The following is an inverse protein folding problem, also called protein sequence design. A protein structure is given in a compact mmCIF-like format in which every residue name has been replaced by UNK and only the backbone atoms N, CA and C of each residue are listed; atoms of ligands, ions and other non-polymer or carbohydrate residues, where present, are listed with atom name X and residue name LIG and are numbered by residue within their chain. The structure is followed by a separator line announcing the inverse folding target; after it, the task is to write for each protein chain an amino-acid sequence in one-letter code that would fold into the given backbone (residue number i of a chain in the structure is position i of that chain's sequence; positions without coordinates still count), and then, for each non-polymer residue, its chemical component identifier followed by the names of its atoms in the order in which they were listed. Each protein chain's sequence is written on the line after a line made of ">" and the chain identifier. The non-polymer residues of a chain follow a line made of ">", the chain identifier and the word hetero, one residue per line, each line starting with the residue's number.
data_IF_851223957821
#
_entry.id   IF_851223957821
#
_cell.length_a   1.000
_cell.length_b   1.000
_cell.length_c   1.000
_cell.angle_alpha   90.00
_cell.angle_beta   90.00
_cell.angle_gamma   90.00
#
_symmetry.space_group_name_H-M   'P 1'
#
loop_
_entity.id
_entity.type
_entity.pdbx_description
1 polymer ?
#
# COMPACT_ATOMS: atom_id res chain seq x y z
N UNK A 1 -14.63 23.19 -29.92
CA UNK A 1 -15.37 22.12 -28.80
C UNK A 1 -14.14 22.26 -27.91
N UNK A 2 -14.58 23.19 -26.81
CA UNK A 2 -13.42 23.49 -25.47
C UNK A 2 -13.62 22.72 -24.98
N UNK A 3 -12.16 21.29 -24.90
CA UNK A 3 -12.32 20.47 -23.62
C UNK A 3 -12.37 21.32 -22.57
N UNK A 4 -13.71 20.83 -21.51
CA UNK A 4 -13.67 21.21 -20.16
C UNK A 4 -12.73 20.75 -19.39
N UNK A 5 -11.77 22.00 -19.04
CA UNK A 5 -10.29 21.69 -18.37
C UNK A 5 -11.15 21.03 -16.81
N UNK A 6 -10.72 19.24 -16.44
CA UNK A 6 -11.61 18.89 -15.27
C UNK A 6 -10.38 19.59 -14.46
N UNK A 7 -11.16 20.52 -12.85
CA UNK A 7 -10.74 21.14 -12.14
C UNK A 7 -9.81 20.46 -11.82
N UNK A 8 -8.24 21.20 -11.79
CA UNK A 8 -7.49 20.37 -11.15
C UNK A 8 -8.18 20.36 -9.31
N UNK A 9 -7.55 19.02 -9.46
CA UNK A 9 -7.56 18.79 -8.14
C UNK A 9 -5.60 19.51 -7.29
N UNK A 10 -6.39 19.71 -5.80
CA UNK A 10 -5.10 19.94 -4.49
C UNK A 10 -4.28 18.48 -4.44
N UNK A 11 -2.82 18.84 -4.70
CA UNK A 11 -1.87 17.72 -3.91
C UNK A 11 -3.16 16.98 -2.75
N UNK A 12 -2.47 15.86 -2.62
CA UNK A 12 -3.48 14.74 -1.94
C UNK A 12 -2.50 14.74 -0.78
N UNK A 13 -0.78 14.95 -0.84
CA UNK A 13 -0.08 15.07 0.04
C UNK A 13 0.05 16.24 0.96
N UNK A 14 0.02 17.60 -0.01
CA UNK A 14 0.30 18.44 0.82
C UNK A 14 -0.72 19.69 1.05
N UNK A 15 -1.80 19.33 -0.04
CA UNK A 15 -2.96 20.23 0.12
C UNK A 15 -2.95 21.55 -0.10
N UNK A 16 -1.92 22.01 -0.66
CA UNK A 16 -1.61 23.41 -0.59
C UNK A 16 -1.35 24.23 -1.83
N UNK A 17 -0.30 22.58 -3.35
CA UNK A 17 -0.19 23.39 -4.70
C UNK A 17 -1.70 22.04 -5.18
N UNK A 18 -1.41 22.94 -6.72
CA UNK A 18 -2.64 22.11 -7.69
C UNK A 18 -1.51 20.62 -8.21
N UNK A 19 -2.28 19.32 -8.27
CA UNK A 19 -1.87 18.34 -8.77
C UNK A 19 -1.35 17.94 -10.22
N UNK A 20 -0.55 18.64 -10.46
CA UNK A 20 0.25 19.05 -11.65
C UNK A 20 1.12 17.93 -11.90
N UNK A 21 1.86 16.93 -11.54
CA UNK A 21 2.44 15.82 -12.27
C UNK A 21 1.91 14.70 -12.23
N UNK A 22 2.25 14.15 -13.27
CA UNK A 22 1.94 12.49 -13.66
C UNK A 22 2.58 11.85 -12.78
N UNK A 23 2.29 10.95 -11.90
CA UNK A 23 2.61 9.56 -11.32
C UNK A 23 2.22 8.26 -12.43
N UNK A 24 3.52 7.83 -12.18
CA UNK A 24 3.43 5.81 -12.96
C UNK A 24 2.27 5.21 -11.82
N UNK A 25 1.47 4.50 -12.10
CA UNK A 25 0.42 3.89 -11.61
C UNK A 25 1.59 2.66 -10.84
N UNK A 26 2.38 1.96 -11.68
CA UNK A 26 3.83 1.32 -11.19
C UNK A 26 4.68 1.94 -11.46
N UNK A 27 5.77 2.29 -10.54
CA UNK A 27 6.78 2.67 -10.48
C UNK A 27 7.63 1.93 -11.73
N UNK A 28 8.38 2.80 -12.80
CA UNK A 28 9.37 2.17 -13.77
C UNK A 28 10.08 0.49 -13.77
N UNK A 29 10.69 1.29 -12.26
CA UNK A 29 11.17 -0.12 -11.96
C UNK A 29 10.62 -1.44 -11.17
N UNK A 30 9.43 -1.30 -10.62
CA UNK A 30 8.47 -2.37 -10.75
C UNK A 30 7.80 -3.10 -12.32
N UNK A 31 7.90 -2.29 -12.83
CA UNK A 31 7.43 -3.14 -14.14
C UNK A 31 7.79 -4.08 -14.90
N UNK A 32 9.28 -4.42 -14.95
CA UNK A 32 10.00 -5.71 -15.31
C UNK A 32 9.41 -6.89 -14.54
N UNK A 33 9.25 -6.91 -12.67
CA UNK A 33 8.77 -7.82 -12.30
C UNK A 33 7.28 -7.90 -12.20
N UNK A 34 6.38 -7.40 -12.92
CA UNK A 34 5.14 -8.03 -13.31
C UNK A 34 4.67 -8.21 -14.31
N UNK A 35 3.68 -9.00 -14.60
CA UNK A 35 3.43 -9.90 -15.32
C UNK A 35 3.01 -9.61 -16.43
N UNK A 36 3.38 -9.62 -17.47
CA UNK A 36 2.58 -9.15 -19.53
C UNK A 36 1.28 -9.05 -19.14
N UNK A 37 0.52 -9.79 -18.68
CA UNK A 37 -1.08 -9.78 -18.63
C UNK A 37 -1.35 -10.11 -17.44
N UNK A 38 -1.44 -8.90 -15.95
CA UNK A 38 -2.00 -9.22 -14.86
C UNK A 38 -3.61 -8.65 -14.88
N UNK A 39 -4.59 -9.75 -14.94
CA UNK A 39 -5.93 -9.33 -14.43
C UNK A 39 -5.85 -9.05 -13.29
N UNK A 40 -5.31 -7.58 -12.76
CA UNK A 40 -5.45 -6.99 -11.14
C UNK A 40 -7.23 -6.80 -10.89
N UNK A 41 -7.40 -7.44 -9.70
CA UNK A 41 -8.64 -7.44 -9.50
C UNK A 41 -8.94 -6.61 -8.25
N UNK A 42 -9.79 -5.37 -8.09
CA UNK A 42 -10.18 -4.60 -6.68
C UNK A 42 -11.20 -4.46 -6.88
N UNK A 43 -11.39 -4.85 -5.27
CA UNK A 43 -12.76 -5.09 -4.38
C UNK A 43 -12.69 -4.07 -3.16
N UNK A 44 -14.09 -3.42 -3.25
CA UNK A 44 -14.63 -2.59 -2.26
C UNK A 44 -15.48 -3.10 -1.32
N UNK A 45 -15.65 -3.06 -0.42
CA UNK A 45 -16.23 -3.84 0.95
C UNK A 45 -17.31 -2.46 1.60
N UNK A 46 -18.40 -2.34 1.38
CA UNK A 46 -19.47 -1.30 1.44
C UNK A 46 -20.11 -1.85 3.07
N UNK A 47 -19.65 -1.33 4.37
CA UNK A 47 -20.52 -2.16 5.57
C UNK A 47 -19.83 -3.72 5.74
N UNK A 48 -20.95 -4.81 5.57
CA UNK A 48 -20.71 -6.06 5.98
C UNK A 48 -20.89 -6.61 5.00
N UNK A 49 -21.15 -6.18 3.81
CA UNK A 49 -21.75 -6.77 2.25
C UNK A 49 -20.70 -6.38 1.37
N UNK A 50 -19.22 -7.31 0.72
CA UNK A 50 -18.93 -7.27 0.10
C UNK A 50 -19.03 -6.63 -1.14
N UNK A 51 -18.88 -5.31 -1.84
CA UNK A 51 -19.40 -5.03 -3.16
C UNK A 51 -18.30 -4.97 -4.29
N UNK A 52 -18.09 -6.61 -4.76
CA UNK A 52 -17.06 -6.80 -5.96
C UNK A 52 -17.54 -5.42 -7.06
N UNK A 53 -16.22 -4.85 -7.11
CA UNK A 53 -16.42 -3.31 -8.20
C UNK A 53 -15.28 -4.37 -9.15
N UNK A 54 -15.77 -5.06 -10.29
CA UNK A 54 -14.49 -5.52 -11.05
C UNK A 54 -14.37 -4.38 -12.32
N UNK A 55 -13.30 -3.43 -11.09
CA UNK A 55 -12.60 -2.16 -11.91
C UNK A 55 -11.23 -3.27 -13.21
N UNK A 56 -12.27 -3.72 -14.42
CA UNK A 56 -11.49 -4.32 -15.77
C UNK A 56 -10.54 -2.77 -16.12
N UNK A 57 -9.67 -3.40 -15.99
CA UNK A 57 -8.95 -1.76 -16.72
C UNK A 57 -8.47 -1.89 -17.69
N UNK A 58 -8.78 -0.98 -19.03
CA UNK A 58 -8.15 -0.82 -20.29
C UNK A 58 -7.17 -0.59 -20.25
N UNK A 59 -5.94 -1.68 -20.81
CA UNK A 59 -4.59 -1.18 -21.44
C UNK A 59 -3.73 -1.82 -20.33
N UNK A 60 -2.35 -1.75 -20.40
CA UNK A 60 -1.46 -2.23 -19.46
C UNK A 60 -1.11 -1.30 -18.41
N UNK A 61 -1.36 -2.07 -17.41
CA UNK A 61 -0.82 -1.40 -15.92
C UNK A 61 0.11 -0.34 -15.69
N UNK A 62 1.37 -0.52 -16.80
CA UNK A 62 2.86 -0.25 -17.07
C UNK A 62 2.46 0.98 -17.82
N UNK A 63 1.60 1.19 -18.60
CA UNK A 63 0.97 2.58 -19.17
C UNK A 63 0.47 3.62 -18.41
N UNK A 64 -0.14 3.44 -17.39
CA UNK A 64 -1.09 4.59 -16.72
C UNK A 64 -0.44 5.53 -15.70
N UNK A 65 -0.74 6.32 -15.91
CA UNK A 65 -0.40 7.42 -14.89
C UNK A 65 -1.91 8.28 -14.24
N UNK A 66 -1.33 8.47 -13.13
CA UNK A 66 -2.30 9.27 -11.99
C UNK A 66 -1.85 10.88 -11.65
N UNK A 67 -2.96 11.35 -12.15
CA UNK A 67 -2.28 13.37 -11.74
C UNK A 67 -2.82 13.65 -10.43
N UNK A 68 -2.66 13.30 -9.05
CA UNK A 68 -3.46 13.67 -7.72
C UNK A 68 -1.98 14.11 -6.98
N UNK A 69 -0.92 14.37 -7.67
CA UNK A 69 0.57 14.65 -6.68
C UNK A 69 1.03 15.93 -7.74
N UNK A 70 1.34 17.37 -6.62
CA UNK A 70 2.49 18.47 -7.05
C UNK A 70 4.15 17.52 -7.77
N UNK A 71 4.23 18.52 -8.63
CA UNK A 71 5.53 18.15 -9.25
C UNK A 71 6.57 18.45 -7.92
N UNK A 72 6.50 19.70 -6.56
CA UNK A 72 7.24 19.61 -5.61
C UNK A 72 7.45 18.11 -4.60
N UNK A 73 5.94 17.73 -4.75
CA UNK A 73 6.04 16.57 -3.54
C UNK A 73 6.82 15.29 -4.23
N UNK A 74 6.22 15.25 -5.82
CA UNK A 74 6.99 14.25 -6.76
C UNK A 74 8.12 14.09 -6.95
N UNK A 75 8.73 15.05 -7.52
CA UNK A 75 10.21 15.32 -7.68
C UNK A 75 10.99 15.70 -6.65
N UNK A 76 10.08 15.69 -5.06
CA UNK A 76 11.13 15.97 -4.44
C UNK A 76 10.96 14.79 -2.79
N UNK A 77 10.68 14.53 -2.03
CA UNK A 77 10.46 13.72 -1.04
C UNK A 77 10.14 12.21 -1.09
N UNK A 78 9.15 12.50 -2.39
CA UNK A 78 9.04 11.14 -3.07
C UNK A 78 9.47 10.43 -3.72
N UNK A 79 9.76 11.05 -4.69
CA UNK A 79 11.14 10.35 -5.39
C UNK A 79 12.29 10.06 -4.83
N UNK A 80 13.20 10.89 -3.74
CA UNK A 80 13.65 10.27 -2.92
C UNK A 80 13.30 8.90 -2.11
N UNK A 81 12.04 9.24 -1.59
CA UNK A 81 11.45 7.73 -0.79
C UNK A 81 11.89 6.95 -1.88
N UNK A 82 11.10 6.76 -3.02
CA UNK A 82 10.98 5.72 -4.32
C UNK A 82 12.08 5.34 -4.80
N UNK A 83 13.39 6.04 -5.14
CA UNK A 83 15.12 5.83 -5.25
C UNK A 83 15.15 4.75 -4.18
N UNK A 84 15.13 5.15 -3.11
CA UNK A 84 15.95 4.59 -1.83
C UNK A 84 14.99 2.91 -1.61
N UNK A 85 13.78 3.09 -1.47
CA UNK A 85 12.95 1.85 -1.50
C UNK A 85 13.39 1.04 -2.88
N UNK A 86 13.84 1.10 -4.26
CA UNK A 86 13.91 0.62 -5.47
C UNK A 86 14.95 0.01 -5.09
N UNK A 87 16.34 0.51 -4.50
CA UNK A 87 18.25 0.46 -3.99
C UNK A 87 17.75 -0.74 -3.11
N UNK A 88 16.71 -1.48 -2.10
CA UNK A 88 16.60 -2.04 -1.20
C UNK A 88 15.68 -3.32 -1.88
N UNK A 89 14.63 -3.31 -2.86
CA UNK A 89 13.59 -4.08 -2.83
C UNK A 89 14.10 -4.97 -3.89
N UNK A 90 15.05 -4.27 -5.18
CA UNK A 90 15.81 -5.05 -6.27
C UNK A 90 16.58 -6.28 -5.96
N UNK A 91 17.47 -6.17 -4.42
CA UNK A 91 18.23 -6.91 -3.83
C UNK A 91 17.22 -8.05 -3.38
N UNK A 92 16.23 -7.78 -2.76
CA UNK A 92 15.63 -8.67 -2.06
C UNK A 92 14.76 -10.06 -2.90
N UNK A 93 14.36 -9.00 -4.26
CA UNK A 93 13.81 -9.86 -5.44
C UNK A 93 14.58 -10.63 -5.74
N UNK A 94 15.82 -10.93 -5.56
CA UNK A 94 16.74 -11.80 -5.89
C UNK A 94 17.78 -12.37 -4.99
N UNK A 95 18.40 -11.88 -4.04
CA UNK A 95 18.99 -12.72 -2.95
C UNK A 95 18.84 -12.10 -1.61
N UNK A 96 18.53 -10.87 -1.25
CA UNK A 96 18.16 -10.41 -0.08
C UNK A 96 17.26 -11.73 1.00
N UNK A 97 18.22 -11.61 2.26
CA UNK A 97 17.86 -12.54 3.12
C UNK A 97 17.92 -11.70 4.79
N UNK A 98 18.34 -10.21 4.99
CA UNK A 98 17.82 -9.74 6.37
C UNK A 98 17.92 -7.92 5.98
N UNK A 99 16.86 -7.85 7.02
CA UNK A 99 16.92 -6.24 6.86
C UNK A 99 16.85 -5.33 8.11
N UNK A 100 18.00 -4.26 7.77
CA UNK A 100 17.80 -3.48 8.95
C UNK A 100 16.76 -2.47 9.40
N UNK A 101 16.70 -1.98 10.72
CA UNK A 101 15.48 -1.22 10.89
C UNK A 101 15.57 0.02 10.39
N UNK A 102 16.49 0.91 9.61
CA UNK A 102 16.06 1.74 8.49
C UNK A 102 15.69 1.60 6.94
N UNK A 103 16.27 0.28 7.06
CA UNK A 103 15.40 -0.34 5.37
C UNK A 103 14.21 -0.22 6.01
N UNK A 104 13.78 -1.12 6.97
CA UNK A 104 12.09 -1.24 6.90
C UNK A 104 11.41 -0.20 6.97
N UNK A 105 11.87 0.93 7.66
CA UNK A 105 11.02 2.40 7.67
C UNK A 105 10.92 3.03 6.57
N UNK A 106 11.89 2.82 5.51
CA UNK A 106 12.35 3.64 3.94
C UNK A 106 11.50 2.69 2.78
N UNK A 107 11.33 0.84 3.65
CA UNK A 107 10.53 -0.04 2.19
C UNK A 107 9.03 0.95 2.60
N UNK A 108 8.59 0.25 4.27
CA UNK A 108 7.15 0.81 5.29
C UNK A 108 6.66 2.53 4.29
N UNK A 109 7.62 3.42 4.20
CA UNK A 109 7.13 4.24 3.63
C UNK A 109 6.86 4.48 2.54
N UNK A 110 7.56 3.82 1.76
CA UNK A 110 7.18 3.60 0.34
C UNK A 110 5.78 2.77 0.23
N UNK A 111 5.77 1.70 0.41
CA UNK A 111 4.62 0.89 0.50
C UNK A 111 3.25 1.95 0.83
N UNK A 112 2.89 2.49 2.19
CA UNK A 112 2.32 3.86 2.74
C UNK A 112 2.29 4.83 0.99
N UNK A 113 3.24 5.65 0.30
CA UNK A 113 2.97 6.37 -0.03
C UNK A 113 2.05 5.53 -1.44
N UNK A 114 2.38 4.76 -1.98
CA UNK A 114 2.50 3.58 -3.51
C UNK A 114 1.11 3.22 -3.02
N UNK A 115 0.61 2.48 -1.75
CA UNK A 115 -0.84 2.59 -0.98
C UNK A 115 -1.67 3.83 -1.23
N UNK A 116 -1.10 4.93 -0.97
CA UNK A 116 -2.26 6.39 -0.95
C UNK A 116 -2.84 6.59 -2.45
N UNK A 117 -1.48 6.59 -3.09
CA UNK A 117 -1.57 7.33 -4.96
C UNK A 117 -2.47 5.97 -5.72
N UNK A 118 -2.15 5.18 -5.57
CA UNK A 118 -2.92 3.86 -6.19
C UNK A 118 -4.31 3.95 -6.03
N UNK A 119 -4.88 3.99 -4.34
CA UNK A 119 -5.81 4.32 -4.21
C UNK A 119 -6.65 5.33 -5.32
N UNK A 120 -6.38 6.29 -5.62
CA UNK A 120 -6.59 6.99 -6.86
C UNK A 120 -7.22 6.66 -8.14
N UNK A 121 -7.07 5.30 -8.47
CA UNK A 121 -7.05 4.85 -9.73
C UNK A 121 -8.90 4.87 -10.08
N UNK A 122 -9.36 4.56 -8.68
CA UNK A 122 -11.13 5.02 -8.92
C UNK A 122 -11.01 5.63 -7.66
N UNK A 123 -11.69 6.52 -7.69
CA UNK A 123 -12.20 7.96 -6.64
C UNK A 123 -13.02 6.37 -5.23
N UNK A 124 -13.51 5.37 -5.87
CA UNK A 124 -14.17 4.34 -4.82
C UNK A 124 -13.46 3.66 -3.88
N UNK A 125 -12.54 4.11 -4.26
CA UNK A 125 -11.15 3.12 -3.42
C UNK A 125 -10.67 3.78 -1.87
N UNK A 126 -10.59 5.15 -2.21
CA UNK A 126 -9.71 6.16 -1.56
C UNK A 126 -10.15 5.91 -0.67
N UNK A 127 -9.18 5.50 0.64
CA UNK A 127 -9.39 4.59 2.29
C UNK A 127 -8.94 5.75 2.98
N UNK A 128 -7.32 5.74 2.69
CA UNK A 128 -6.53 6.56 3.11
C UNK A 128 -7.40 7.96 3.43
N UNK A 129 -7.38 8.74 4.85
CA UNK A 129 -7.80 10.04 4.97
C UNK A 129 -6.66 11.35 4.62
N UNK A 130 -7.08 12.14 4.28
CA UNK A 130 -6.74 13.77 4.52
C UNK A 130 -5.31 13.44 5.54
N UNK A 131 -5.78 13.23 6.87
CA UNK A 131 -5.08 13.12 8.05
C UNK A 131 -3.61 11.92 7.86
N UNK A 132 -3.87 11.07 7.45
CA UNK A 132 -3.24 10.58 6.86
C UNK A 132 -1.94 11.03 5.70
N UNK A 133 -2.86 11.28 4.89
CA UNK A 133 -1.53 11.71 3.88
C UNK A 133 -1.09 13.25 4.34
N UNK A 134 -1.38 13.89 5.11
CA UNK A 134 -1.04 14.87 5.21
C UNK A 134 0.28 15.02 6.75
N UNK A 135 -0.22 13.60 7.03
CA UNK A 135 0.78 13.16 8.05
C UNK A 135 2.41 12.25 7.43
N UNK A 136 1.96 12.51 5.95
CA UNK A 136 3.19 12.14 4.86
C UNK A 136 4.08 13.60 4.64
N UNK A 137 5.72 13.43 4.38
CA UNK A 137 6.37 14.72 4.74
C UNK A 137 5.71 15.81 3.44
N UNK A 138 5.80 16.92 4.19
CA UNK A 138 5.87 18.18 3.43
C UNK A 138 7.31 19.07 3.45
N UNK A 139 8.16 18.71 4.67
CA UNK A 139 9.39 19.38 4.59
C UNK A 139 10.82 18.46 4.39
N UNK A 140 11.42 18.80 3.41
CA UNK A 140 12.80 18.13 3.48
C UNK A 140 13.81 17.86 4.14
N UNK A 141 13.72 17.78 5.58
CA UNK A 141 14.39 17.78 6.90
C UNK A 141 14.47 16.19 7.22
N UNK A 142 13.32 14.93 7.20
CA UNK A 142 13.53 13.90 7.90
C UNK A 142 12.55 12.71 6.88
N UNK A 143 13.25 11.91 6.52
CA UNK A 143 11.88 10.48 5.91
C UNK A 143 10.99 10.86 7.04
N UNK A 144 9.75 10.70 6.28
CA UNK A 144 8.40 10.82 7.82
C UNK A 144 7.89 9.16 7.75
N UNK A 145 7.62 8.75 8.85
CA UNK A 145 7.40 7.12 9.07
C UNK A 145 6.03 6.89 8.26
N UNK A 146 5.62 6.07 8.31
CA UNK A 146 4.16 5.75 8.18
C UNK A 146 3.76 6.11 9.71
N UNK A 147 2.10 6.51 9.19
CA UNK A 147 0.92 6.86 9.95
C UNK A 147 0.94 5.74 11.44
N UNK A 148 1.17 5.63 12.74
CA UNK A 148 1.24 5.22 13.69
C UNK A 148 0.15 3.63 13.60
N UNK A 149 -1.14 3.65 13.21
CA UNK A 149 -1.99 3.23 12.95
C UNK A 149 -2.19 2.55 11.71
N UNK A 150 -1.01 2.55 11.09
CA UNK A 150 -0.71 1.85 10.01
C UNK A 150 0.18 0.78 10.66
N UNK A 151 -0.32 -0.78 9.81
CA UNK A 151 0.41 -2.12 9.99
C UNK A 151 1.22 -2.18 8.34
N UNK A 152 2.47 -2.84 8.23
CA UNK A 152 3.07 -3.04 6.92
C UNK A 152 3.79 -4.48 7.31
N UNK A 153 3.38 -5.15 6.38
CA UNK A 153 4.47 -6.68 6.55
C UNK A 153 4.68 -7.10 5.08
N UNK A 154 5.69 -7.61 5.89
CA UNK A 154 6.76 -8.21 4.48
C UNK A 154 7.24 -9.25 4.56
N UNK A 155 7.35 -10.22 3.23
CA UNK A 155 7.70 -11.36 3.57
C UNK A 155 8.69 -11.90 1.90
N UNK A 156 9.68 -12.63 1.88
CA UNK A 156 10.08 -12.95 0.97
C UNK A 156 9.58 -14.46 0.04
N UNK A 157 8.77 -14.59 -1.07
CA UNK A 157 8.51 -15.50 -1.80
C UNK A 157 9.52 -16.57 -2.42
N UNK A 158 8.89 -17.62 -2.88
CA UNK A 158 9.95 -18.76 -3.65
C UNK A 158 9.80 -18.26 -4.33
N UNK A 159 8.94 -17.97 -5.57
CA UNK A 159 8.38 -17.64 -6.63
C UNK A 159 8.26 -16.54 -7.15
N UNK A 160 8.54 -16.24 -8.52
CA UNK A 160 7.91 -14.93 -9.51
C UNK A 160 7.19 -14.90 -10.39
N UNK A 161 6.85 -16.60 -10.04
CA UNK A 161 5.81 -16.85 -11.30
C UNK A 161 4.30 -15.72 -11.11
N UNK A 162 4.04 -15.36 -10.22
CA UNK A 162 2.92 -14.67 -10.07
C UNK A 162 3.24 -13.36 -9.60
N UNK A 163 2.95 -12.21 -10.02
CA UNK A 163 2.69 -10.51 -9.16
C UNK A 163 1.11 -10.29 -9.50
N UNK A 164 0.81 -9.51 -8.59
CA UNK A 164 -0.36 -9.18 -7.98
C UNK A 164 -0.31 -7.88 -7.63
N UNK A 165 -1.91 -7.19 -7.58
CA UNK A 165 -1.64 -6.73 -6.34
C UNK A 165 -3.33 -6.45 -6.05
N UNK A 166 -3.73 -6.23 -5.28
CA UNK A 166 -5.36 -6.15 -4.13
C UNK A 166 -5.50 -5.72 -3.11
N UNK A 167 -6.24 -4.89 -3.81
CA UNK A 167 -6.60 -3.47 -2.38
C UNK A 167 -8.18 -3.76 -2.25
N UNK A 168 -8.49 -3.59 -1.05
CA UNK A 168 -9.97 -3.51 -0.19
C UNK A 168 -10.16 -2.49 1.13
N UNK A 169 -11.17 -1.51 0.51
CA UNK A 169 -11.37 -0.28 1.89
C UNK A 169 -12.35 -1.18 2.46
N UNK A 170 -12.87 -0.90 3.35
CA UNK A 170 -13.83 -0.76 4.57
C UNK A 170 -14.41 0.52 5.58
N UNK A 171 -15.40 0.85 5.48
CA UNK A 171 -15.56 1.84 5.98
C UNK A 171 -17.39 1.80 6.41
N UNK A 172 -17.52 2.47 7.83
CA UNK A 172 -19.17 2.09 8.45
C UNK A 172 -20.14 2.64 7.71
N UNK A 173 -21.62 1.97 7.74
CA UNK A 173 -22.80 2.37 7.21
C UNK A 173 -23.22 4.28 7.76
N UNK A 174 -22.69 4.32 8.74
CA UNK A 174 -22.99 5.51 9.30
C UNK A 174 -22.14 6.82 8.32
N UNK A 175 -22.81 7.41 8.18
CA UNK A 175 -22.13 9.05 7.30
C UNK A 175 -21.22 9.98 8.68
N UNK A 176 -21.32 9.39 9.64
CA UNK A 176 -20.65 10.28 10.13
C UNK A 176 -19.09 9.69 10.50
N UNK A 177 -18.09 10.29 9.67
CA UNK A 177 -16.60 10.04 10.23
C UNK A 177 -15.59 9.40 9.12
N UNK A 178 -15.48 10.32 8.55
CA UNK A 178 -14.08 9.92 7.47
C UNK A 178 -13.11 8.96 8.38
N UNK A 179 -12.41 9.34 9.34
CA UNK A 179 -11.32 8.76 9.95
C UNK A 179 -11.64 7.24 10.62
N UNK A 180 -12.42 6.65 10.40
CA UNK A 180 -12.79 5.00 10.70
C UNK A 180 -12.50 4.38 9.36
N UNK A 181 -12.32 4.85 8.33
CA UNK A 181 -11.54 3.87 7.08
C UNK A 181 -11.02 3.09 7.51
N UNK A 182 -10.60 1.46 7.56
CA UNK A 182 -10.27 0.40 7.58
C UNK A 182 -9.36 0.28 5.44
N UNK A 183 -8.70 0.18 5.81
CA UNK A 183 -8.05 -0.15 4.83
C UNK A 183 -7.01 -1.42 4.70
N UNK A 184 -7.16 -2.11 3.46
CA UNK A 184 -5.93 -3.37 3.26
C UNK A 184 -5.45 -3.58 1.92
N UNK A 185 -4.19 -3.53 2.16
CA UNK A 185 -3.43 -3.58 0.14
C UNK A 185 -2.81 -4.81 0.36
N UNK A 186 -2.78 -5.55 -0.29
CA UNK A 186 -1.51 -6.76 -1.08
C UNK A 186 -0.87 -6.44 -2.21
N UNK A 187 0.30 -6.31 -1.97
CA UNK A 187 1.43 -5.96 -2.93
C UNK A 187 2.32 -6.96 -3.33
N UNK A 188 2.12 -7.77 -4.50
CA UNK A 188 3.12 -8.69 -5.21
C UNK A 188 3.99 -8.32 -6.32
N UNK A 189 5.35 -8.41 -5.99
CA UNK A 189 5.92 -8.44 -7.57
C UNK A 189 7.58 -9.02 -6.91
N UNK A 190 7.61 -9.65 -8.17
CA UNK A 190 9.17 -11.03 -8.19
C UNK A 190 8.94 -11.63 -7.09
N UNK A 191 9.65 -11.47 -6.23
CA UNK A 191 9.72 -12.64 -4.51
C UNK A 191 9.33 -11.66 -3.67
N UNK A 192 8.87 -10.44 -3.75
CA UNK A 192 8.35 -9.42 -2.64
C UNK A 192 7.09 -9.51 -2.18
N UNK A 193 6.49 -9.79 -1.12
CA UNK A 193 5.15 -9.82 -0.69
C UNK A 193 5.14 -9.07 0.72
N UNK A 194 4.41 -8.32 -0.03
CA UNK A 194 4.24 -6.94 0.78
C UNK A 194 2.46 -7.15 1.53
N UNK A 195 1.95 -6.52 2.63
CA UNK A 195 0.28 -6.23 3.01
C UNK A 195 0.79 -5.27 3.97
N UNK A 196 -0.25 -3.79 3.92
CA UNK A 196 -0.51 -2.90 4.24
C UNK A 196 -1.83 -2.65 4.96
N UNK A 197 -2.20 -2.57 5.82
CA UNK A 197 -3.46 -2.27 6.86
C UNK A 197 -3.47 -1.10 7.46
N UNK A 198 -4.47 -0.82 7.48
CA UNK A 198 -4.97 0.55 8.72
C UNK A 198 -5.81 -0.24 9.30
N UNK A 199 -6.10 0.52 10.59
CA UNK A 199 -7.22 0.02 11.16
C UNK A 199 -7.54 1.49 12.07
N UNK A 200 -8.50 1.91 12.37
CA UNK A 200 -8.97 3.13 13.01
C UNK A 200 -8.39 2.57 14.47
N UNK A 201 -8.30 3.87 15.05
CA UNK A 201 -8.52 4.04 16.58
C UNK A 201 -8.75 3.30 17.50
N UNK A 202 -9.95 2.45 18.28
CA UNK A 202 -10.32 1.22 18.91
C UNK A 202 -10.66 -0.17 18.33
N UNK A 203 -9.87 0.21 17.08
CA UNK A 203 -9.38 -1.20 16.70
C UNK A 203 -8.11 -1.90 16.39
N UNK A 204 -7.53 -0.53 17.03
CA UNK A 204 -5.74 -1.06 17.01
C UNK A 204 -5.51 -2.19 17.85
N UNK A 205 -6.20 -2.11 18.71
CA UNK A 205 -6.21 -3.84 19.91
C UNK A 205 -5.89 -5.14 18.69
N UNK A 206 -6.93 -5.36 17.79
CA UNK A 206 -6.69 -6.15 16.77
C UNK A 206 -5.50 -6.49 16.31
N UNK A 207 -4.35 -5.30 16.41
CA UNK A 207 -3.24 -5.73 16.01
C UNK A 207 -1.96 -6.43 16.67
N UNK A 208 -2.53 -7.22 17.53
CA UNK A 208 -1.81 -8.38 18.43
C UNK A 208 -2.00 -9.40 18.13
N UNK A 209 -3.41 -9.63 17.01
CA UNK A 209 -3.89 -10.92 16.71
C UNK A 209 -2.99 -10.94 15.27
N UNK A 210 -3.54 -9.58 14.66
CA UNK A 210 -2.61 -9.82 13.43
C UNK A 210 -1.61 -9.84 13.47
N UNK A 211 -0.16 -9.47 14.14
CA UNK A 211 1.06 -9.51 14.22
C UNK A 211 1.45 -11.20 14.66
N UNK A 212 0.76 -11.85 15.77
CA UNK A 212 1.37 -13.35 16.41
C UNK A 212 0.76 -13.99 14.88
N UNK A 213 -0.19 -13.87 14.01
CA UNK A 213 -1.10 -14.43 13.02
C UNK A 213 0.12 -14.63 11.89
N UNK A 214 0.69 -12.67 11.66
CA UNK A 214 1.90 -13.15 10.74
C UNK A 214 3.37 -13.86 10.74
N UNK A 215 4.01 -13.52 12.00
CA UNK A 215 5.16 -13.88 12.69
C UNK A 215 4.88 -15.56 12.22
N UNK A 216 4.02 -16.22 13.22
CA UNK A 216 3.64 -17.35 12.86
C UNK A 216 3.75 -18.00 11.23
N UNK A 217 3.63 -17.25 10.31
CA UNK A 217 3.00 -17.54 9.07
C UNK A 217 4.11 -17.34 8.24
N UNK A 218 4.90 -16.28 8.97
CA UNK A 218 6.88 -16.14 8.03
C UNK A 218 6.49 -14.99 7.36
N UNK A 219 5.55 -13.80 7.93
CA UNK A 219 5.32 -12.00 7.66
C UNK A 219 5.97 -11.59 8.66
N UNK A 220 7.03 -11.05 8.49
CA UNK A 220 7.78 -9.78 9.30
C UNK A 220 6.67 -8.72 9.35
N UNK A 221 6.57 -7.86 10.47
CA UNK A 221 6.24 -6.89 10.42
C UNK A 221 7.19 -5.52 10.51
N UNK A 222 7.37 -4.78 9.21
CA UNK A 222 8.18 -3.86 9.03
C UNK A 222 7.54 -2.34 9.50
N UNK A 223 6.36 -2.45 10.23
CA UNK A 223 5.74 -1.41 10.35
C UNK A 223 4.82 -1.28 11.24
N UNK A 224 5.29 -1.35 12.65
CA UNK A 224 6.23 -0.34 13.49
C UNK A 224 7.60 -1.10 13.32
N UNK A 225 8.74 -0.36 12.93
CA UNK A 225 9.81 -0.60 12.54
C UNK A 225 10.18 -1.73 14.14
N UNK A 226 10.99 -2.64 13.46
CA UNK A 226 11.32 -3.47 14.96
C UNK A 226 12.97 -3.38 15.32
N UNK A 227 13.07 -3.18 16.22
CA UNK A 227 14.87 -3.07 16.83
C UNK A 227 15.73 -4.32 15.66
N UNK A 228 16.56 -4.01 15.59
CA UNK A 228 17.71 -4.99 15.12
C UNK A 228 17.16 -5.22 13.60
N UNK A 229 18.15 -6.51 12.74
CA UNK A 229 17.96 -7.18 11.63
C UNK A 229 16.47 -8.21 11.63
N UNK A 230 15.68 -8.16 10.99
CA UNK A 230 14.89 -9.05 10.50
C UNK A 230 15.41 -10.04 8.95
N UNK A 231 15.27 -11.36 9.53
CA UNK A 231 15.39 -12.39 8.82
C UNK A 231 14.89 -12.86 8.29
N UNK A 232 14.79 -12.80 6.42
CA UNK A 232 13.55 -13.59 5.90
C UNK A 232 14.17 -14.89 5.29
N UNK A 233 13.29 -16.19 6.19
CA UNK A 233 13.61 -17.43 5.91
C UNK A 233 13.71 -17.67 4.52
N UNK A 234 13.71 -19.10 4.14
CA UNK A 234 13.72 -19.89 2.51
C UNK A 234 12.27 -19.11 1.73
N UNK A 235 11.34 -18.32 2.52
CA UNK A 235 10.17 -17.82 1.59
C UNK A 235 8.99 -18.08 1.57
N UNK A 236 7.99 -17.51 1.33
CA UNK A 236 6.54 -18.22 1.37
C UNK A 236 6.34 -18.66 -0.03
N UNK A 237 5.79 -19.60 -0.06
CA UNK A 237 4.91 -19.73 -1.80
C UNK A 237 3.94 -18.89 -1.84
N UNK A 238 3.41 -18.34 -3.01
CA UNK A 238 2.72 -17.40 -3.36
C UNK A 238 1.36 -18.34 -3.03
N UNK A 239 1.07 -19.09 -3.33
CA UNK A 239 0.00 -19.47 -2.61
C UNK A 239 -0.54 -19.46 -0.93
N UNK A 240 0.60 -19.90 -0.42
CA UNK A 240 0.24 -19.55 1.38
C UNK A 240 0.45 -18.43 1.63
N UNK A 241 0.86 -17.43 1.00
CA UNK A 241 0.92 -15.29 1.08
C UNK A 241 -0.69 -15.13 0.42
N UNK A 242 -0.93 -15.45 -0.52
CA UNK A 242 -2.06 -15.91 -0.92
C UNK A 242 -3.25 -15.61 0.58
N UNK A 243 -3.19 -17.14 0.47
CA UNK A 243 -4.74 -17.63 1.75
C UNK A 243 -3.76 -16.19 3.36
N UNK A 244 -2.68 -16.46 3.71
CA UNK A 244 -2.51 -15.82 4.90
C UNK A 244 -3.26 -14.06 4.37
N UNK A 245 -3.07 -13.56 3.57
CA UNK A 245 -3.96 -12.37 3.08
C UNK A 245 -4.98 -12.34 3.12
N UNK A 246 -5.56 -13.49 2.80
CA UNK A 246 -7.07 -13.37 2.54
C UNK A 246 -7.48 -13.34 4.07
N UNK A 247 -6.95 -14.48 4.83
CA UNK A 247 -7.41 -14.37 6.49
C UNK A 247 -7.22 -13.33 6.86
N UNK A 248 -5.93 -12.44 7.03
CA UNK A 248 -5.60 -10.75 7.66
C UNK A 248 -6.85 -10.17 7.11
N UNK A 249 -7.30 -10.30 5.90
CA UNK A 249 -8.59 -9.27 5.41
C UNK A 249 -9.56 -9.96 6.21
N UNK A 250 -9.91 -11.11 6.15
CA UNK A 250 -11.28 -11.51 6.78
C UNK A 250 -11.23 -11.51 8.37
N UNK A 251 -10.13 -11.68 9.03
CA UNK A 251 -9.88 -10.48 10.26
C UNK A 251 -9.98 -9.52 10.77
N UNK A 252 -9.57 -8.49 9.83
CA UNK A 252 -9.53 -7.04 9.39
C UNK A 252 -10.96 -6.59 9.80
N UNK A 253 -12.00 -7.38 8.24
CA UNK A 253 -13.51 -7.12 8.70
C UNK A 253 -14.27 -7.62 9.44
N UNK A 254 -13.71 -8.60 10.24
CA UNK A 254 -14.87 -9.18 11.40
C UNK A 254 -14.33 -7.70 12.37
N UNK A 255 -13.23 -7.70 12.50
CA UNK A 255 -13.04 -6.79 13.37
C UNK A 255 -13.57 -5.70 13.49
N UNK A 256 -13.87 -5.11 12.31
CA UNK A 256 -14.77 -4.13 11.63
C UNK A 256 -16.00 -3.51 11.64
N UNK A 257 -16.33 -5.45 11.37
CA UNK A 257 -17.99 -5.60 11.41
C UNK A 257 -18.92 -5.74 12.71
N UNK A 258 -18.04 -5.66 13.68
CA UNK A 258 -18.14 -6.31 15.55
C UNK A 258 -18.77 -5.25 16.07
N UNK A 259 -18.31 -3.94 15.25
CA UNK A 259 -19.35 -2.69 16.61
C UNK A 259 -20.11 -1.86 15.89
#
# INVERSE_FOLDING_TARGET
>A
MRKIQRPVSKCIFCGIRYANSKEDYWPKWLQPHLPKASPYTLFVTEGSEPRKINARVKGAPTEQTIEVVCKLCNNGWMSRIQNAASAHLKPYSTVGRTMSQTVQEVIATWATIFTMVIEFYDPKLVMATDQDRHAMPFTAKSFSKPPPDWRIYMTRLRSNDEADWFHTGAWPRSEEGELDRALFTRIHFGTVGLIVVRLPGPYQVGYAGLDELCHQSGLHRIWPSQLGTIEFARGLSAKKFLFIASLMRQTMLALYAGH
#
